data_IF_369403819931
#
_entry.id   IF_369403819931
#
_cell.length_a   1.000
_cell.length_b   1.000
_cell.length_c   1.000
_cell.angle_alpha   90.00
_cell.angle_beta   90.00
_cell.angle_gamma   90.00
#
_symmetry.space_group_name_H-M   'P 1'
#
loop_
_entity.id
_entity.type
_entity.pdbx_description
1 polymer ?
#
# COMPACT_ATOMS: atom_id res chain seq x y z
N UNK A 1 27.51 42.24 -33.79
CA UNK A 1 28.53 40.51 -33.37
C UNK A 1 27.15 39.71 -33.77
N UNK A 2 27.94 38.93 -35.01
CA UNK A 2 27.23 37.28 -35.31
C UNK A 2 27.81 36.57 -34.05
N UNK A 3 26.18 35.62 -33.92
CA UNK A 3 26.25 34.18 -33.54
C UNK A 3 25.35 33.79 -34.03
N UNK A 4 25.15 32.58 -35.27
CA UNK A 4 24.11 31.99 -35.48
C UNK A 4 25.01 30.37 -34.69
N UNK A 5 24.05 29.85 -34.19
CA UNK A 5 24.39 28.22 -34.05
C UNK A 5 23.39 27.67 -34.03
N UNK A 6 22.99 26.84 -34.98
CA UNK A 6 22.19 25.53 -34.73
C UNK A 6 21.33 24.83 -34.18
N UNK A 7 20.39 24.46 -34.17
CA UNK A 7 19.92 23.70 -33.13
C UNK A 7 20.39 22.41 -33.56
N UNK A 8 20.70 21.50 -32.39
CA UNK A 8 21.35 20.31 -32.35
C UNK A 8 19.95 19.44 -32.59
N UNK A 9 19.60 18.72 -33.63
CA UNK A 9 19.42 17.74 -33.94
C UNK A 9 19.75 16.29 -33.41
N UNK A 10 18.86 15.68 -33.13
CA UNK A 10 19.31 13.87 -32.81
C UNK A 10 18.43 13.31 -31.58
N UNK A 11 17.42 12.52 -31.99
CA UNK A 11 17.69 11.49 -32.96
C UNK A 11 16.46 10.62 -33.43
N UNK A 12 16.41 10.04 -34.82
CA UNK A 12 15.77 9.49 -35.08
C UNK A 12 14.90 8.10 -35.25
N UNK A 13 14.22 7.35 -35.59
CA UNK A 13 13.41 6.37 -36.14
C UNK A 13 12.28 5.84 -35.35
N UNK A 14 11.44 5.64 -35.61
CA UNK A 14 10.41 4.18 -36.04
C UNK A 14 9.07 4.75 -36.82
N UNK A 15 9.23 5.16 -37.71
CA UNK A 15 8.67 4.26 -39.04
C UNK A 15 7.13 3.87 -38.74
N UNK A 16 5.96 5.16 -39.57
CA UNK A 16 5.76 4.59 -40.88
C UNK A 16 4.65 3.67 -40.13
N UNK A 17 3.04 4.20 -40.71
CA UNK A 17 2.69 5.09 -42.03
C UNK A 17 1.68 4.64 -42.01
N UNK A 18 0.27 5.48 -41.84
CA UNK A 18 -1.14 4.75 -42.14
C UNK A 18 -1.76 6.57 -42.57
N UNK A 19 -1.96 7.32 -44.24
CA UNK A 19 -2.31 7.96 -44.56
C UNK A 19 -4.04 8.44 -44.07
N UNK A 20 -4.61 9.27 -43.82
CA UNK A 20 -5.59 10.13 -43.72
C UNK A 20 -5.52 11.57 -43.93
N UNK A 21 -6.34 11.99 -44.69
CA UNK A 21 -6.30 13.13 -45.26
C UNK A 21 -7.06 14.30 -44.16
N UNK A 22 -6.98 15.76 -44.93
CA UNK A 22 -6.62 16.92 -43.70
C UNK A 22 -8.04 17.44 -44.07
N UNK A 23 -8.88 16.97 -42.78
CA UNK A 23 -10.14 17.95 -42.39
C UNK A 23 -10.13 18.99 -41.52
N UNK A 24 -10.15 20.25 -42.01
CA UNK A 24 -10.91 21.29 -41.95
C UNK A 24 -10.83 21.67 -40.56
N UNK A 25 -10.49 22.66 -40.15
CA UNK A 25 -10.52 23.25 -39.22
C UNK A 25 -12.16 24.14 -38.92
N UNK A 26 -12.39 23.73 -37.56
CA UNK A 26 -13.53 24.60 -36.85
C UNK A 26 -13.35 24.81 -35.75
N UNK A 27 -13.74 25.96 -34.98
CA UNK A 27 -13.37 26.32 -34.08
C UNK A 27 -15.09 25.84 -33.05
N UNK A 28 -14.33 25.47 -31.25
CA UNK A 28 -15.17 25.64 -30.74
C UNK A 28 -14.36 25.11 -29.40
N UNK A 29 -13.84 26.00 -28.42
CA UNK A 29 -12.89 25.78 -27.31
C UNK A 29 -13.69 25.27 -26.20
N UNK A 30 -13.42 23.71 -26.16
CA UNK A 30 -13.87 22.64 -25.08
C UNK A 30 -12.82 23.12 -24.42
N UNK A 31 -12.58 23.54 -23.26
CA UNK A 31 -11.36 23.43 -22.54
C UNK A 31 -11.90 22.09 -21.44
N UNK A 32 -11.79 20.98 -21.86
CA UNK A 32 -12.21 19.82 -21.38
C UNK A 32 -10.41 19.90 -20.31
N UNK A 33 -10.97 20.28 -19.03
CA UNK A 33 -9.38 20.33 -17.95
C UNK A 33 -9.48 18.52 -18.11
N UNK A 34 -8.31 18.60 -19.34
CA UNK A 34 -7.70 16.86 -19.10
C UNK A 34 -7.25 16.78 -17.28
N UNK A 35 -8.07 15.99 -17.05
CA UNK A 35 -7.95 15.83 -15.60
C UNK A 35 -6.99 14.31 -15.21
N UNK A 36 -6.18 14.18 -14.68
CA UNK A 36 -5.22 13.38 -14.34
C UNK A 36 -5.98 12.32 -13.44
N UNK A 37 -6.18 10.98 -14.51
CA UNK A 37 -6.67 10.43 -13.98
C UNK A 37 -5.18 9.20 -13.27
N UNK A 38 -4.95 8.89 -12.06
CA UNK A 38 -4.66 7.95 -11.33
C UNK A 38 -5.05 6.61 -10.84
N UNK A 39 -4.55 5.78 -11.33
CA UNK A 39 -5.51 4.57 -11.08
C UNK A 39 -4.64 3.26 -10.25
N UNK A 40 -5.13 2.57 -9.11
CA UNK A 40 -4.45 2.00 -7.95
C UNK A 40 -4.18 0.20 -9.09
N UNK A 41 -2.85 -0.20 -8.93
CA UNK A 41 -3.06 -1.41 -8.99
C UNK A 41 -3.48 -2.49 -8.47
N UNK A 42 -3.93 -3.46 -9.02
CA UNK A 42 -4.62 -4.29 -7.97
C UNK A 42 -3.64 -5.30 -6.54
N UNK A 43 -2.83 -5.09 -6.77
CA UNK A 43 -1.90 -5.38 -5.42
C UNK A 43 -1.41 -4.24 -4.45
N UNK A 44 -1.70 -2.98 -5.03
CA UNK A 44 -1.73 -2.05 -4.29
C UNK A 44 -3.20 -1.55 -3.23
N UNK A 45 -4.38 -2.52 -4.36
CA UNK A 45 -5.72 -2.19 -3.87
C UNK A 45 -5.56 -3.30 -2.48
N UNK A 46 -4.86 -4.89 -2.70
CA UNK A 46 -4.76 -6.16 -1.90
C UNK A 46 -4.30 -5.85 -0.73
N UNK A 47 -2.73 -4.89 -0.97
CA UNK A 47 -2.12 -4.47 0.46
C UNK A 47 -2.70 -3.46 1.07
N UNK A 48 -3.71 -2.50 0.49
CA UNK A 48 -4.24 -1.74 1.44
C UNK A 48 -5.37 -2.29 2.34
N UNK A 49 -6.17 -3.48 1.53
CA UNK A 49 -7.08 -4.28 2.21
C UNK A 49 -6.64 -4.62 3.58
N UNK A 50 -5.32 -5.80 3.23
CA UNK A 50 -4.94 -6.21 4.04
C UNK A 50 -4.21 -5.44 5.55
N UNK A 51 -4.00 -4.44 5.13
CA UNK A 51 -3.65 -3.68 6.09
C UNK A 51 -4.81 -3.10 7.39
N UNK A 52 -5.93 -2.46 6.73
CA UNK A 52 -7.30 -2.64 7.04
C UNK A 52 -7.70 -3.49 7.88
N UNK A 53 -7.41 -4.65 7.13
CA UNK A 53 -8.20 -6.04 8.04
C UNK A 53 -6.96 -6.41 9.55
N UNK A 54 -6.14 -5.98 9.58
CA UNK A 54 -4.90 -5.98 10.38
C UNK A 54 -5.37 -4.64 11.48
N UNK A 55 -4.91 -4.15 11.07
CA UNK A 55 -6.28 -2.24 11.95
C UNK A 55 -7.36 -2.46 12.46
N UNK A 56 -8.39 -3.23 11.38
CA UNK A 56 -9.71 -3.61 12.27
C UNK A 56 -9.31 -5.00 13.20
N UNK A 57 -7.79 -5.60 13.19
CA UNK A 57 -8.28 -6.51 13.93
C UNK A 57 -8.11 -6.01 15.94
N UNK A 58 -8.95 -6.61 16.38
CA UNK A 58 -9.12 -5.96 18.11
C UNK A 58 -7.74 -6.40 18.56
N UNK A 59 -7.03 -5.54 19.69
CA UNK A 59 -5.43 -5.66 20.34
C UNK A 59 -5.64 -7.09 21.08
N UNK A 60 -7.22 -6.98 21.76
CA UNK A 60 -7.11 -7.41 22.84
C UNK A 60 -8.96 -8.87 22.39
N UNK A 61 -8.39 -10.09 22.32
CA UNK A 61 -9.29 -10.67 22.20
C UNK A 61 -10.29 -11.15 23.60
N UNK A 62 -11.53 -10.54 23.64
CA UNK A 62 -12.31 -10.37 24.87
C UNK A 62 -12.62 -11.50 25.14
N UNK A 63 -13.25 -12.49 24.23
CA UNK A 63 -13.56 -13.90 24.45
C UNK A 63 -12.16 -14.85 25.35
N UNK A 64 -10.92 -14.75 24.97
CA UNK A 64 -10.13 -15.57 25.09
C UNK A 64 -9.90 -15.08 26.70
N UNK A 65 -9.50 -13.58 26.96
CA UNK A 65 -9.50 -13.32 28.08
C UNK A 65 -10.88 -13.70 29.09
N UNK A 66 -12.10 -13.35 29.00
CA UNK A 66 -13.28 -14.11 29.35
C UNK A 66 -12.98 -15.40 29.43
N UNK A 67 -13.05 -16.34 28.79
CA UNK A 67 -12.79 -17.45 29.23
C UNK A 67 -11.37 -18.12 30.12
N UNK A 68 -10.07 -17.29 29.61
CA UNK A 68 -9.03 -17.40 30.83
C UNK A 68 -9.41 -16.69 32.34
N UNK A 69 -10.14 -15.83 32.70
CA UNK A 69 -10.44 -15.33 34.08
C UNK A 69 -11.28 -16.29 34.32
N UNK A 70 -12.23 -16.67 33.36
CA UNK A 70 -13.23 -17.66 34.41
C UNK A 70 -12.72 -19.00 34.60
N UNK A 71 -11.39 -19.59 34.21
CA UNK A 71 -10.55 -20.66 34.59
C UNK A 71 -10.06 -20.79 35.61
N UNK A 72 -9.36 -19.36 35.80
CA UNK A 72 -8.57 -18.50 36.97
C UNK A 72 -9.51 -18.47 37.99
N UNK A 73 -10.79 -18.06 38.24
CA UNK A 73 -11.82 -17.71 39.18
C UNK A 73 -12.32 -19.32 39.75
N UNK A 74 -12.57 -20.34 38.92
CA UNK A 74 -13.09 -22.08 38.80
C UNK A 74 -11.62 -22.59 39.47
N UNK A 75 -10.45 -22.03 39.25
CA UNK A 75 -9.69 -22.52 40.07
C UNK A 75 -9.05 -23.68 39.26
N UNK A 76 -8.96 -24.35 38.05
CA UNK A 76 -8.54 -24.76 36.91
C UNK A 76 -8.06 -24.08 36.13
N UNK A 77 -7.35 -23.68 36.02
CA UNK A 77 -6.52 -22.52 35.34
C UNK A 77 -5.32 -23.68 35.91
N UNK A 78 -4.55 -24.07 34.80
CA UNK A 78 -2.83 -24.88 35.04
C UNK A 78 -1.76 -24.10 34.67
N UNK A 79 -1.34 -23.36 35.19
CA UNK A 79 0.13 -22.34 35.31
C UNK A 79 0.82 -23.23 34.28
N UNK A 80 1.58 -23.07 33.23
CA UNK A 80 2.26 -23.96 32.49
C UNK A 80 4.17 -23.39 33.36
N UNK A 81 4.25 -24.09 34.44
CA UNK A 81 5.45 -23.94 35.19
C UNK A 81 6.77 -23.88 34.06
N UNK A 82 7.27 -24.31 33.06
CA UNK A 82 8.16 -24.28 31.65
C UNK A 82 7.98 -22.96 31.65
N UNK A 83 6.81 -22.04 31.13
CA UNK A 83 6.61 -21.05 30.95
C UNK A 83 7.31 -19.98 31.31
N UNK A 84 6.49 -20.49 33.12
CA UNK A 84 6.84 -19.14 34.14
C UNK A 84 8.16 -19.29 34.03
N UNK A 85 8.39 -20.03 33.61
CA UNK A 85 9.95 -20.24 34.73
C UNK A 85 11.25 -19.50 33.58
N UNK A 86 10.71 -19.66 32.55
CA UNK A 86 11.24 -18.67 31.57
C UNK A 86 11.73 -17.64 31.16
N UNK A 87 10.06 -16.95 31.41
CA UNK A 87 9.62 -15.64 32.10
C UNK A 87 10.54 -15.16 33.33
N UNK A 88 10.53 -15.84 33.96
CA UNK A 88 11.36 -15.53 35.36
C UNK A 88 12.80 -15.12 35.27
N UNK A 89 13.47 -15.95 34.45
CA UNK A 89 14.78 -16.36 34.18
C UNK A 89 15.24 -15.04 32.88
N UNK A 90 14.48 -14.56 31.95
CA UNK A 90 14.48 -13.43 31.20
C UNK A 90 14.59 -12.25 31.68
N UNK A 91 13.07 -12.25 33.23
CA UNK A 91 13.16 -10.89 33.70
C UNK A 91 14.48 -10.75 34.48
N UNK A 92 14.76 -11.71 35.26
CA UNK A 92 16.40 -11.77 36.59
C UNK A 92 17.40 -11.35 35.66
N UNK A 93 17.56 -11.93 34.27
CA UNK A 93 18.51 -11.65 33.11
C UNK A 93 18.84 -10.50 32.92
N UNK A 94 17.71 -9.50 32.78
CA UNK A 94 17.78 -8.14 31.93
C UNK A 94 18.12 -7.12 33.37
N UNK A 95 18.33 -7.48 34.15
CA UNK A 95 18.49 -6.34 34.93
C UNK A 95 20.27 -6.47 35.79
#
# INVERSE_FOLDING_TARGET
>A
MKIEHLPLQQTLKAQAGYATEPVRRTSSADRTSATDHAALSEEARLLSHARQALEETPDVREEKVTALRQQVQDGTYQVPLEKLASLLVKRLSQE
#
